data_IF_680393381097
#
_entry.id   IF_680393381097
#
_cell.length_a   1.000
_cell.length_b   1.000
_cell.length_c   1.000
_cell.angle_alpha   90.00
_cell.angle_beta   90.00
_cell.angle_gamma   90.00
#
_symmetry.space_group_name_H-M   'P 1'
#
loop_
_entity.id
_entity.type
_entity.pdbx_description
1 polymer ?
#
# COMPACT_ATOMS: atom_id res chain seq x y z
N UNK A 1 -13.56 -9.58 -55.55
CA UNK A 1 -12.37 -9.34 -54.68
C UNK A 1 -13.24 -9.21 -53.28
N UNK A 2 -13.31 -10.40 -51.79
CA UNK A 2 -13.74 -10.61 -51.04
C UNK A 2 -12.26 -9.77 -50.34
N UNK A 3 -12.57 -8.41 -49.55
CA UNK A 3 -12.21 -8.08 -48.52
C UNK A 3 -11.37 -8.81 -47.20
N UNK A 4 -11.05 -9.14 -47.12
CA UNK A 4 -10.31 -10.07 -45.50
C UNK A 4 -10.30 -8.80 -44.37
N UNK A 5 -11.83 -9.02 -44.11
CA UNK A 5 -12.07 -8.32 -42.90
C UNK A 5 -10.57 -8.74 -42.01
N UNK A 6 -9.15 -8.62 -41.55
CA UNK A 6 -8.42 -9.19 -40.67
C UNK A 6 -9.48 -8.83 -38.77
N UNK A 7 -10.23 -9.50 -38.71
CA UNK A 7 -11.12 -9.23 -37.51
C UNK A 7 -9.54 -8.76 -36.64
N UNK A 8 -9.71 -7.79 -35.53
CA UNK A 8 -8.78 -7.49 -34.60
C UNK A 8 -8.23 -8.46 -33.75
N UNK A 9 -7.22 -8.74 -33.72
CA UNK A 9 -6.65 -9.77 -32.84
C UNK A 9 -6.88 -9.51 -31.29
N UNK A 10 -7.66 -10.72 -30.93
CA UNK A 10 -8.05 -10.59 -29.40
C UNK A 10 -7.27 -9.58 -28.68
N UNK A 11 -5.82 -9.70 -28.44
CA UNK A 11 -4.99 -9.03 -27.34
C UNK A 11 -5.34 -7.49 -28.11
N UNK A 12 -5.57 -7.02 -29.05
CA UNK A 12 -5.91 -5.71 -29.41
C UNK A 12 -6.62 -5.06 -28.96
N UNK A 13 -8.26 -5.70 -29.31
CA UNK A 13 -9.39 -5.30 -28.54
C UNK A 13 -9.05 -5.21 -27.40
N UNK A 14 -8.51 -6.25 -26.67
CA UNK A 14 -8.07 -6.31 -24.75
C UNK A 14 -7.71 -4.90 -24.64
N UNK A 15 -6.34 -4.44 -25.57
CA UNK A 15 -5.65 -3.10 -25.22
C UNK A 15 -6.87 -2.28 -25.60
N UNK A 16 -7.19 -1.73 -26.27
CA UNK A 16 -8.26 -1.10 -26.80
C UNK A 16 -9.29 -0.57 -25.75
N UNK A 17 -9.87 -1.56 -25.32
CA UNK A 17 -11.05 -1.81 -23.99
C UNK A 17 -9.67 -0.79 -22.53
N UNK A 18 -8.67 -2.16 -22.50
CA UNK A 18 -8.03 -1.24 -21.58
C UNK A 18 -8.23 0.29 -21.24
N UNK A 19 -7.55 0.56 -22.54
CA UNK A 19 -6.63 2.09 -23.21
C UNK A 19 -8.38 2.93 -22.59
N UNK A 20 -9.38 3.14 -23.30
CA UNK A 20 -10.74 3.38 -23.01
C UNK A 20 -11.24 3.61 -21.66
N UNK A 21 -11.22 2.23 -21.25
CA UNK A 21 -11.30 2.36 -19.62
C UNK A 21 -10.44 3.42 -18.89
N UNK A 22 -9.18 3.37 -19.30
CA UNK A 22 -8.28 4.16 -18.56
C UNK A 22 -8.31 5.39 -18.76
N UNK A 23 -8.66 5.92 -19.90
CA UNK A 23 -9.03 7.30 -20.06
C UNK A 23 -10.35 7.54 -19.08
N UNK A 24 -11.23 6.89 -19.37
CA UNK A 24 -12.30 7.29 -18.26
C UNK A 24 -12.37 7.21 -17.13
N UNK A 25 -11.30 6.73 -16.31
CA UNK A 25 -11.58 6.55 -15.14
C UNK A 25 -10.47 8.19 -14.63
N UNK A 26 -9.42 8.45 -15.46
CA UNK A 26 -8.75 9.61 -15.02
C UNK A 26 -9.78 10.92 -15.45
N UNK A 27 -10.20 10.74 -16.17
CA UNK A 27 -11.19 12.01 -16.82
C UNK A 27 -12.16 12.06 -15.46
N UNK A 28 -12.98 11.04 -14.99
CA UNK A 28 -13.73 10.56 -13.72
C UNK A 28 -13.40 11.24 -12.44
N UNK A 29 -11.60 10.99 -11.96
CA UNK A 29 -11.16 11.03 -10.70
C UNK A 29 -10.43 12.55 -10.97
N UNK A 30 -10.71 13.18 -11.80
CA UNK A 30 -9.60 14.25 -12.26
C UNK A 30 -11.24 15.31 -11.93
N UNK A 31 -12.59 15.33 -11.81
CA UNK A 31 -13.83 16.24 -11.98
C UNK A 31 -13.81 15.33 -10.66
N UNK A 32 -14.20 14.34 -10.10
CA UNK A 32 -14.58 14.09 -9.05
C UNK A 32 -13.64 13.96 -7.62
N UNK A 33 -12.67 14.00 -7.93
CA UNK A 33 -11.42 13.50 -6.74
C UNK A 33 -12.13 14.35 -5.46
N UNK A 34 -11.92 13.94 -4.02
CA UNK A 34 -12.36 14.59 -3.28
C UNK A 34 -11.08 15.88 -2.94
N UNK A 35 -11.57 16.50 -1.95
CA UNK A 35 -11.09 17.64 -1.78
C UNK A 35 -9.14 17.82 -1.28
N UNK A 36 -9.28 16.93 -0.76
CA UNK A 36 -8.17 16.51 0.08
C UNK A 36 -6.92 15.97 -1.06
N UNK A 37 -7.77 15.19 -1.92
CA UNK A 37 -6.63 15.11 -2.93
C UNK A 37 -6.09 15.48 -4.02
N UNK A 38 -7.13 16.44 -4.34
CA UNK A 38 -6.82 17.98 -5.17
C UNK A 38 -6.11 18.32 -4.51
N UNK A 39 -6.27 18.70 -3.17
CA UNK A 39 -5.10 19.71 -2.42
C UNK A 39 -3.84 19.28 -2.63
N UNK A 40 -3.37 17.79 -2.38
CA UNK A 40 -2.37 17.31 -2.61
C UNK A 40 -1.58 17.03 -3.92
N UNK A 41 -2.56 17.57 -4.73
CA UNK A 41 -2.42 16.90 -6.60
C UNK A 41 -2.02 15.92 -6.45
N UNK A 42 -2.49 14.93 -6.05
CA UNK A 42 -2.64 13.33 -5.77
C UNK A 42 -3.61 12.65 -7.53
N UNK A 43 -2.96 11.97 -7.98
CA UNK A 43 -3.57 12.20 -9.89
C UNK A 43 -4.36 10.12 -9.44
N UNK A 44 -4.95 9.79 -9.93
CA UNK A 44 -4.61 8.71 -10.21
C UNK A 44 -3.75 8.04 -11.02
N UNK A 45 -3.36 7.37 -11.10
CA UNK A 45 -2.58 6.47 -12.01
C UNK A 45 -2.71 4.91 -12.59
N UNK A 46 -3.07 4.48 -13.73
CA UNK A 46 -3.18 3.43 -14.52
C UNK A 46 -2.33 2.80 -13.79
N UNK A 47 -1.01 2.58 -13.54
CA UNK A 47 0.20 1.78 -13.42
C UNK A 47 0.02 1.92 -11.39
N UNK A 48 1.37 1.04 -10.81
CA UNK A 48 1.30 0.73 -9.50
C UNK A 48 2.97 1.85 -9.65
N UNK A 49 3.09 2.69 -8.37
CA UNK A 49 3.87 4.21 -8.45
C UNK A 49 4.95 3.41 -8.18
N UNK A 50 6.13 3.99 -8.37
CA UNK A 50 8.04 3.39 -8.53
C UNK A 50 8.04 3.28 -6.94
N UNK A 51 7.59 4.19 -6.10
CA UNK A 51 7.83 4.11 -4.41
C UNK A 51 7.09 3.00 -3.68
N UNK A 52 6.20 2.51 -4.54
CA UNK A 52 5.54 0.99 -3.94
C UNK A 52 5.81 -0.08 -4.50
N UNK A 53 6.58 -0.22 -5.76
CA UNK A 53 7.03 -1.18 -6.75
C UNK A 53 8.56 -1.63 -6.10
N UNK A 54 9.21 -0.53 -5.48
CA UNK A 54 10.64 -0.74 -5.35
C UNK A 54 10.61 -1.32 -3.55
N UNK A 55 9.29 -1.17 -2.90
CA UNK A 55 9.39 -1.65 -1.49
C UNK A 55 9.07 -3.66 -1.95
N UNK A 56 9.60 -4.45 -1.07
CA UNK A 56 9.73 -5.85 -0.68
C UNK A 56 8.48 -6.11 -0.64
N UNK A 57 7.65 -7.47 -0.97
CA UNK A 57 6.01 -7.61 -1.00
C UNK A 57 5.62 -7.53 0.22
N UNK A 58 6.49 -8.40 1.27
CA UNK A 58 6.50 -8.37 2.92
C UNK A 58 6.31 -6.75 3.59
N UNK A 59 7.08 -5.71 3.06
CA UNK A 59 7.36 -4.64 3.42
C UNK A 59 6.52 -3.20 3.05
N UNK A 60 6.01 -4.26 1.90
CA UNK A 60 4.40 -3.41 0.88
C UNK A 60 3.22 -3.32 1.95
N UNK A 61 2.99 -5.05 2.20
CA UNK A 61 2.14 -5.16 3.18
C UNK A 61 1.38 -4.89 4.28
N UNK A 62 3.20 -4.97 5.36
CA UNK A 62 3.14 -4.42 6.32
C UNK A 62 2.84 -2.71 6.46
N UNK A 63 3.39 -1.68 5.32
CA UNK A 63 2.85 -0.32 5.47
C UNK A 63 1.67 -0.45 4.98
N UNK A 64 0.85 -1.33 3.86
CA UNK A 64 -0.59 -1.14 3.81
C UNK A 64 -0.97 -1.60 5.06
N UNK A 65 -0.95 -2.21 6.31
CA UNK A 65 -1.51 -2.74 7.01
C UNK A 65 -1.48 -1.25 8.13
N UNK A 66 -0.44 -0.96 8.14
CA UNK A 66 -0.19 0.07 9.37
C UNK A 66 -0.81 1.59 9.13
N UNK A 67 -1.08 1.53 7.83
CA UNK A 67 -1.62 2.99 7.31
C UNK A 67 -3.17 2.68 7.35
N UNK A 68 -3.71 1.62 6.75
CA UNK A 68 -5.07 1.11 6.81
C UNK A 68 -5.76 1.06 8.59
N UNK A 69 -4.82 0.87 9.16
CA UNK A 69 -4.96 0.49 10.86
C UNK A 69 -5.55 -1.10 10.62
N UNK A 70 -5.28 -2.37 9.59
CA UNK A 70 -6.13 -3.10 9.66
C UNK A 70 -4.81 -4.27 9.67
N UNK A 71 -4.46 -4.86 10.44
CA UNK A 71 -3.71 -5.57 10.59
C UNK A 71 -3.56 -6.30 11.97
N UNK A 72 -2.64 -7.42 12.54
CA UNK A 72 -2.35 -8.06 13.61
C UNK A 72 -1.48 -6.59 14.32
N UNK A 73 -2.42 -5.63 14.44
CA UNK A 73 -2.20 -4.96 15.31
C UNK A 73 -2.95 -4.69 16.89
N UNK A 74 -2.57 -4.76 18.30
CA UNK A 74 -3.20 -4.34 19.46
C UNK A 74 -4.59 -3.30 19.35
N UNK A 75 -4.56 -2.08 19.02
CA UNK A 75 -5.29 -1.14 18.48
C UNK A 75 -6.89 -1.79 17.72
N UNK A 76 -6.25 -2.50 16.62
CA UNK A 76 -7.35 -3.35 15.83
C UNK A 76 -8.15 -4.17 16.67
N UNK A 77 -7.44 -5.08 17.27
CA UNK A 77 -8.23 -6.49 17.78
C UNK A 77 -9.09 -6.07 18.89
N UNK A 78 -8.65 -4.86 19.94
CA UNK A 78 -9.17 -4.25 21.01
C UNK A 78 -10.91 -3.84 20.03
N UNK A 79 -10.62 -3.21 19.11
CA UNK A 79 -11.78 -1.89 18.54
C UNK A 79 -12.72 -3.39 18.42
N UNK A 80 -12.30 -4.76 17.72
CA UNK A 80 -13.07 -5.46 17.10
C UNK A 80 -13.32 -6.61 18.33
N UNK A 81 -12.95 -6.06 19.43
CA UNK A 81 -13.02 -6.96 20.67
C UNK A 81 -12.56 -8.71 20.66
N UNK A 82 -11.71 -8.71 19.66
CA UNK A 82 -10.89 -10.52 19.10
C UNK A 82 -10.09 -11.01 20.61
N UNK A 83 -11.04 -11.87 21.03
CA UNK A 83 -10.77 -12.40 22.44
C UNK A 83 -9.29 -13.10 22.08
N UNK A 84 -8.94 -13.95 21.57
CA UNK A 84 -7.98 -14.90 21.24
C UNK A 84 -6.75 -14.00 20.58
N UNK A 85 -6.74 -12.69 20.31
CA UNK A 85 -5.24 -11.98 19.55
C UNK A 85 -4.25 -11.48 20.56
N UNK A 86 -2.88 -11.89 20.31
CA UNK A 86 -2.07 -11.41 20.73
C UNK A 86 -1.60 -10.59 20.31
N UNK A 87 -1.88 -9.29 21.36
CA UNK A 87 -1.40 -8.51 21.31
C UNK A 87 -0.02 -7.78 21.52
N UNK A 88 0.80 -8.28 21.73
CA UNK A 88 2.53 -8.40 22.32
C UNK A 88 3.12 -9.00 21.26
N UNK A 89 3.88 -7.90 20.67
CA UNK A 89 5.18 -8.99 20.08
C UNK A 89 6.43 -9.72 20.70
N UNK A 90 6.69 -10.84 20.52
CA UNK A 90 7.78 -11.55 21.21
C UNK A 90 8.75 -10.85 21.54
N UNK A 91 9.12 -9.29 21.13
CA UNK A 91 9.86 -8.37 21.88
C UNK A 91 9.11 -7.84 22.96
N UNK A 92 7.83 -8.22 23.42
CA UNK A 92 7.43 -7.98 24.56
C UNK A 92 6.77 -6.56 24.42
N UNK A 93 6.31 -6.01 23.56
CA UNK A 93 5.73 -4.56 23.08
C UNK A 93 4.92 -4.98 22.50
N UNK A 94 3.66 -4.35 22.68
CA UNK A 94 2.53 -3.80 22.56
C UNK A 94 2.52 -3.75 20.35
N UNK A 95 2.25 -4.13 19.94
CA UNK A 95 1.60 -4.35 18.35
C UNK A 95 1.06 -2.86 18.31
N UNK A 96 2.06 -1.84 17.72
CA UNK A 96 1.47 -0.43 17.11
C UNK A 96 1.94 -0.46 15.63
N UNK A 97 0.75 0.18 14.75
CA UNK A 97 1.17 -0.04 13.45
C UNK A 97 2.76 0.11 13.31
N UNK A 98 3.31 1.57 13.91
CA UNK A 98 4.82 1.28 13.48
C UNK A 98 5.94 0.50 14.13
N UNK A 99 5.38 -0.51 14.81
CA UNK A 99 5.93 -1.47 15.60
C UNK A 99 6.81 -2.52 14.47
N UNK A 100 6.62 -2.76 13.44
CA UNK A 100 7.22 -3.64 12.20
C UNK A 100 8.12 -3.16 12.14
N UNK A 101 8.45 -1.72 11.78
CA UNK A 101 9.86 -1.26 11.39
C UNK A 101 10.28 -1.01 12.44
N UNK A 102 9.93 -0.57 13.15
CA UNK A 102 10.91 -0.09 14.79
C UNK A 102 11.96 -1.86 15.66
N UNK A 103 10.81 -2.37 15.49
CA UNK A 103 11.42 -3.77 16.78
C UNK A 103 12.71 -4.57 15.67
N UNK A 104 13.21 -4.29 16.63
CA UNK A 104 14.62 -5.39 15.91
C UNK A 104 14.29 -7.01 16.14
N UNK A 105 13.64 -7.73 16.56
CA UNK A 105 13.43 -8.99 16.56
C UNK A 105 12.44 -9.36 15.37
N UNK A 106 11.78 -8.75 15.00
CA UNK A 106 10.59 -8.31 13.45
C UNK A 106 11.67 -8.16 11.90
N UNK A 107 12.94 -7.49 12.88
CA UNK A 107 14.08 -7.07 11.96
C UNK A 107 14.68 -7.97 11.77
N UNK A 108 15.17 -8.83 12.64
CA UNK A 108 16.27 -10.50 12.74
C UNK A 108 15.34 -11.70 11.45
N UNK A 109 13.92 -11.71 12.26
CA UNK A 109 13.37 -12.41 11.47
C UNK A 109 13.05 -11.86 9.87
N UNK A 110 13.00 -10.77 9.41
CA UNK A 110 13.68 -10.42 8.07
C UNK A 110 14.35 -11.00 7.48
N UNK A 111 15.69 -11.43 8.10
CA UNK A 111 16.83 -11.46 7.55
C UNK A 111 16.83 -12.83 7.89
N UNK A 112 16.35 -13.88 8.08
CA UNK A 112 16.15 -15.41 7.96
C UNK A 112 15.60 -15.84 6.97
N UNK A 113 14.24 -14.88 6.41
CA UNK A 113 13.12 -15.49 5.54
C UNK A 113 14.27 -14.29 4.09
N UNK A 114 15.67 -13.72 4.29
CA UNK A 114 16.47 -13.26 3.13
C UNK A 114 17.91 -13.99 3.02
N UNK A 115 17.78 -15.14 2.83
CA UNK A 115 18.80 -15.94 1.97
C UNK A 115 18.63 -15.80 0.49
N UNK A 116 18.14 -14.21 0.30
CA UNK A 116 18.42 -13.64 -1.58
C UNK A 116 18.40 -12.32 -1.08
N UNK A 117 19.31 -11.47 -1.93
CA UNK A 117 19.42 -10.34 -2.28
C UNK A 117 20.16 -9.02 -1.18
N UNK A 118 21.25 -9.13 -1.38
CA UNK A 118 21.87 -7.97 -0.45
C UNK A 118 21.71 -6.72 -1.47
N UNK A 119 20.86 -5.74 -0.58
CA UNK A 119 21.50 -4.26 -0.95
C UNK A 119 21.79 -2.99 -0.12
N UNK A 120 22.49 -2.61 -0.62
CA UNK A 120 23.04 -1.19 0.31
C UNK A 120 21.74 -0.39 1.00
N UNK A 121 21.95 -0.08 2.20
CA UNK A 121 21.21 0.98 3.44
C UNK A 121 21.86 2.38 3.14
N UNK A 122 21.98 2.84 2.36
CA UNK A 122 22.04 4.32 2.58
C UNK A 122 21.02 5.22 2.15
N UNK A 123 21.06 6.18 3.26
CA UNK A 123 19.84 7.25 3.41
C UNK A 123 18.79 6.88 3.43
N UNK A 124 18.23 6.61 4.69
CA UNK A 124 16.80 7.25 5.13
C UNK A 124 17.07 8.52 6.42
N UNK A 125 17.17 9.14 6.40
CA UNK A 125 17.08 10.68 7.38
C UNK A 125 16.19 11.84 7.01
N UNK A 126 15.35 11.98 7.60
CA UNK A 126 14.86 12.91 7.53
C UNK A 126 13.41 12.17 7.34
N UNK A 127 12.17 12.51 7.98
CA UNK A 127 11.43 13.41 9.16
C UNK A 127 9.94 12.80 9.74
N UNK A 128 10.15 12.64 10.74
CA UNK A 128 8.73 12.28 11.37
C UNK A 128 9.15 13.41 12.94
N UNK A 129 8.30 14.20 12.52
CA UNK A 129 7.66 15.04 13.57
C UNK A 129 6.24 15.51 13.11
N UNK A 130 5.29 14.49 13.68
CA UNK A 130 3.85 15.16 13.50
C UNK A 130 3.56 15.01 14.83
N UNK A 131 3.53 15.14 15.74
CA UNK A 131 2.41 15.42 16.92
C UNK A 131 1.54 16.09 17.03
N UNK A 132 0.24 15.17 16.81
CA UNK A 132 -1.05 15.72 16.84
C UNK A 132 -1.95 14.43 17.37
N UNK A 133 -2.42 14.49 18.41
CA UNK A 133 -3.47 13.11 19.17
C UNK A 133 -5.24 13.78 18.27
N UNK A 134 -5.67 13.74 17.44
CA UNK A 134 -7.52 14.03 17.82
C UNK A 134 -7.39 14.13 15.87
N UNK A 135 -7.89 12.97 15.12
CA UNK A 135 -8.89 12.63 14.34
C UNK A 135 -9.53 11.37 14.75
N UNK A 136 -10.90 11.92 15.33
CA UNK A 136 -12.10 10.56 15.36
C UNK A 136 -12.41 10.04 13.74
N UNK A 137 -11.71 9.01 13.04
CA UNK A 137 -12.68 9.07 12.15
C UNK A 137 -13.84 8.09 12.70
N UNK A 138 -15.12 8.41 11.96
CA UNK A 138 -16.45 7.96 11.94
C UNK A 138 -16.42 7.03 10.53
N UNK A 139 -17.11 5.99 10.69
CA UNK A 139 -16.89 4.42 9.80
C UNK A 139 -17.32 5.40 8.06
#
# INVERSE_FOLDING_TARGET
>A
MVTQNKEASLARAKSLLEERYYSSLIAFWSSQAPKQYKDLEIRITSRIPPELSLLPRWSLGKLLAARSGHGDFASYHRRFYHKNADHNCSCRLEKSPEHPFSCQLTRRLRGRLRGHLKHNMNNFKLLYQCTNPSMICRD
#
